data_IF_012320746395
#
_entry.id   IF_012320746395
#
_cell.length_a   1.000
_cell.length_b   1.000
_cell.length_c   1.000
_cell.angle_alpha   90.00
_cell.angle_beta   90.00
_cell.angle_gamma   90.00
#
_symmetry.space_group_name_H-M   'P 1'
#
loop_
_entity.id
_entity.type
_entity.pdbx_description
1 polymer ?
#
# COMPACT_ATOMS: atom_id res chain seq x y z
N UNK A 1 29.23 14.72 38.82
CA UNK A 1 29.82 15.12 37.86
C UNK A 1 28.92 13.92 36.97
N UNK A 2 28.87 12.60 37.04
CA UNK A 2 28.64 12.00 36.11
C UNK A 2 26.94 11.37 35.78
N UNK A 3 26.29 11.44 37.18
CA UNK A 3 24.73 11.60 37.17
C UNK A 3 23.56 12.61 36.39
N UNK A 4 24.41 14.16 36.20
CA UNK A 4 23.34 14.59 35.51
C UNK A 4 23.67 14.48 34.08
N UNK A 5 24.98 13.88 33.45
CA UNK A 5 25.40 13.83 31.79
C UNK A 5 24.13 12.80 31.69
N UNK A 6 24.25 11.36 32.35
CA UNK A 6 23.44 10.50 32.12
C UNK A 6 21.41 10.54 32.10
N UNK A 7 21.53 12.04 33.12
CA UNK A 7 20.26 12.44 33.06
C UNK A 7 19.78 13.11 31.83
N UNK A 8 20.64 13.61 31.13
CA UNK A 8 20.46 14.50 29.76
C UNK A 8 20.33 13.74 28.70
N UNK A 9 21.27 12.93 28.69
CA UNK A 9 20.82 11.85 27.88
C UNK A 9 20.12 10.89 27.60
N UNK A 10 19.35 11.06 29.02
CA UNK A 10 17.78 10.03 29.09
C UNK A 10 16.97 10.51 28.22
N UNK A 11 17.56 12.18 28.44
CA UNK A 11 15.80 13.23 28.48
C UNK A 11 16.33 13.51 27.39
N UNK A 12 17.24 13.05 26.18
CA UNK A 12 17.24 13.45 24.70
C UNK A 12 16.11 11.88 24.28
N UNK A 13 16.84 11.19 24.07
CA UNK A 13 16.40 9.42 23.98
C UNK A 13 14.40 9.47 24.66
N UNK A 14 14.14 9.78 25.51
CA UNK A 14 13.21 9.77 25.52
C UNK A 14 11.76 10.96 24.55
N UNK A 15 12.40 12.00 24.46
CA UNK A 15 12.35 13.12 23.56
C UNK A 15 12.42 12.62 21.66
N UNK A 16 13.09 12.26 21.48
CA UNK A 16 13.14 11.37 20.49
C UNK A 16 12.27 9.76 20.13
N UNK A 17 12.09 9.04 21.19
CA UNK A 17 11.31 7.84 21.18
C UNK A 17 9.48 8.69 20.95
N UNK A 18 9.11 9.69 21.41
CA UNK A 18 8.35 10.20 21.72
C UNK A 18 7.62 10.99 20.26
N UNK A 19 8.73 11.81 20.36
CA UNK A 19 8.63 12.16 18.42
C UNK A 19 8.48 10.99 17.38
N UNK A 20 9.16 9.49 17.40
CA UNK A 20 9.14 8.37 16.64
C UNK A 20 7.57 8.14 16.96
N UNK A 21 7.44 7.49 18.00
CA UNK A 21 5.97 7.38 18.09
C UNK A 21 4.91 8.12 17.53
N UNK A 22 5.41 9.45 17.77
CA UNK A 22 4.00 10.34 16.99
C UNK A 22 3.95 10.20 15.39
N UNK A 23 5.21 10.54 15.16
CA UNK A 23 5.44 9.73 13.61
C UNK A 23 4.67 8.84 12.86
N UNK A 24 5.34 7.74 13.62
CA UNK A 24 4.55 6.06 13.12
C UNK A 24 3.43 6.22 13.54
N UNK A 25 2.29 6.82 14.53
CA UNK A 25 1.09 7.28 14.26
C UNK A 25 0.73 8.07 13.21
N UNK A 26 0.93 9.16 13.00
CA UNK A 26 0.71 10.15 12.11
C UNK A 26 0.50 8.99 10.33
N UNK A 27 1.74 8.26 10.16
CA UNK A 27 1.92 7.71 9.42
C UNK A 27 0.72 6.32 8.93
N UNK A 28 0.34 5.72 9.96
CA UNK A 28 -0.40 4.75 10.03
C UNK A 28 -1.88 5.46 10.02
N UNK A 29 -2.24 6.35 10.04
CA UNK A 29 -3.80 6.88 9.50
C UNK A 29 -3.36 7.61 8.30
N UNK A 30 -2.46 7.83 7.56
CA UNK A 30 -2.34 8.38 6.18
C UNK A 30 -3.03 6.76 5.33
N UNK A 31 -1.64 5.92 5.72
CA UNK A 31 -1.68 4.69 5.03
C UNK A 31 -3.16 4.05 5.19
N UNK A 32 -4.01 4.21 6.41
CA UNK A 32 -5.32 3.64 5.84
C UNK A 32 -5.91 4.65 5.48
N UNK A 33 -6.27 5.80 5.46
CA UNK A 33 -6.96 6.81 4.42
C UNK A 33 -6.65 6.38 2.88
N UNK A 34 -5.19 5.83 2.48
CA UNK A 34 -5.03 5.68 1.56
C UNK A 34 -5.34 4.64 0.52
N UNK A 35 -5.87 3.14 1.97
CA UNK A 35 -6.18 2.50 1.54
C UNK A 35 -7.90 2.14 1.29
N UNK A 36 -8.51 3.24 2.52
CA UNK A 36 -9.64 3.44 2.26
C UNK A 36 -10.01 4.15 0.54
N UNK A 37 -9.67 4.32 0.40
CA UNK A 37 -9.61 5.69 -0.80
C UNK A 37 -9.08 4.11 -2.28
N UNK A 38 -8.06 3.53 -1.83
CA UNK A 38 -8.08 2.78 -3.19
C UNK A 38 -9.04 1.34 -3.13
N UNK A 39 -9.60 1.04 -1.76
CA UNK A 39 -10.49 0.20 -2.04
C UNK A 39 -12.27 1.02 -2.66
N UNK A 40 -12.36 2.44 -2.60
CA UNK A 40 -13.49 2.75 -3.51
C UNK A 40 -12.91 3.40 -5.05
N UNK A 41 -11.68 3.04 -5.21
CA UNK A 41 -11.55 3.06 -6.85
C UNK A 41 -11.95 1.84 -7.29
N UNK A 42 -11.13 0.96 -6.49
CA UNK A 42 -11.49 -0.79 -6.72
C UNK A 42 -12.51 -1.02 -7.12
N UNK A 43 -13.59 -0.34 -6.05
CA UNK A 43 -15.15 -0.60 -6.71
C UNK A 43 -15.36 0.08 -7.43
N UNK A 44 -15.15 1.54 -7.76
CA UNK A 44 -15.40 2.01 -9.22
C UNK A 44 -14.91 1.33 -10.52
N UNK A 45 -13.53 0.65 -10.17
CA UNK A 45 -12.92 -0.43 -11.65
C UNK A 45 -13.73 -1.14 -11.89
N UNK A 46 -14.16 -2.27 -10.73
CA UNK A 46 -15.13 -3.46 -10.90
C UNK A 46 -16.98 -2.50 -11.72
N UNK A 47 -17.56 -1.02 -11.20
CA UNK A 47 -18.69 -0.91 -12.04
C UNK A 47 -18.49 -0.79 -13.41
N UNK A 48 -17.01 0.10 -13.66
CA UNK A 48 -17.12 0.38 -14.95
C UNK A 48 -16.77 -0.67 -16.02
N UNK A 49 -16.31 -1.61 -15.36
CA UNK A 49 -15.53 -2.92 -16.06
C UNK A 49 -17.09 -4.05 -16.50
N UNK A 50 -18.09 -3.76 -15.53
CA UNK A 50 -19.54 -4.44 -15.38
C UNK A 50 -20.25 -3.55 -17.24
N UNK A 51 -20.22 -2.00 -17.07
CA UNK A 51 -20.78 -1.46 -17.59
C UNK A 51 -20.29 -1.52 -19.21
N UNK A 52 -19.10 -1.89 -19.31
CA UNK A 52 -18.21 -1.82 -20.26
C UNK A 52 -18.91 -3.32 -21.16
N UNK A 53 -18.69 -4.06 -19.94
CA UNK A 53 -19.06 -5.44 -20.41
C UNK A 53 -20.61 -5.31 -20.82
N UNK A 54 -21.70 -4.90 -20.68
CA UNK A 54 -23.23 -4.47 -20.78
C UNK A 54 -23.33 -3.92 -22.23
N UNK A 55 -22.03 -2.68 -22.79
CA UNK A 55 -22.49 -2.25 -24.12
C UNK A 55 -21.63 -2.75 -24.95
N UNK A 56 -20.94 -3.80 -24.58
CA UNK A 56 -20.39 -4.48 -25.70
C UNK A 56 -21.05 -5.59 -25.82
N UNK A 57 -21.82 -6.37 -25.09
CA UNK A 57 -23.17 -6.64 -25.08
C UNK A 57 -24.75 -6.60 -26.23
N UNK A 58 -25.04 -5.32 -25.78
CA UNK A 58 -25.56 -4.29 -26.35
C UNK A 58 -25.25 -4.28 -27.79
N UNK A 59 -24.05 -3.81 -28.10
CA UNK A 59 -22.94 -3.54 -29.38
C UNK A 59 -23.55 -4.82 -30.53
N UNK A 60 -23.43 -6.11 -29.67
CA UNK A 60 -23.55 -7.74 -30.34
C UNK A 60 -24.80 -8.15 -30.53
N UNK A 61 -25.58 -7.25 -29.96
CA UNK A 61 -26.90 -7.53 -30.30
C UNK A 61 -27.48 -6.13 -31.52
N UNK A 62 -26.67 -5.56 -31.59
CA UNK A 62 -27.13 -4.86 -33.03
C UNK A 62 -27.30 -3.04 -32.46
N UNK A 63 -27.35 -2.95 -31.19
CA UNK A 63 -27.14 -1.40 -30.45
C UNK A 63 -25.95 -0.15 -31.37
N UNK A 64 -26.12 0.98 -32.10
CA UNK A 64 -25.33 1.31 -32.68
C UNK A 64 -24.73 2.93 -31.96
N UNK A 65 -23.81 3.37 -32.44
CA UNK A 65 -23.20 4.21 -31.62
C UNK A 65 -22.74 4.21 -30.27
N UNK A 66 -22.85 2.98 -29.68
CA UNK A 66 -22.14 2.49 -28.22
C UNK A 66 -20.51 2.97 -28.22
N UNK A 67 -20.01 2.98 -29.19
CA UNK A 67 -18.37 3.11 -29.17
C UNK A 67 -17.47 4.12 -28.51
N UNK A 68 -18.53 5.86 -28.89
CA UNK A 68 -18.03 6.56 -27.78
C UNK A 68 -17.98 6.29 -26.22
N UNK A 69 -18.73 5.90 -25.88
CA UNK A 69 -18.96 5.54 -24.60
C UNK A 69 -17.97 4.31 -23.98
N UNK A 70 -18.40 3.36 -24.39
CA UNK A 70 -16.80 2.44 -24.42
C UNK A 70 -15.63 2.91 -24.08
N UNK A 71 -15.37 3.66 -25.17
CA UNK A 71 -13.70 4.21 -24.98
C UNK A 71 -13.86 5.03 -23.82
N UNK A 72 -14.87 6.07 -23.99
CA UNK A 72 -14.49 6.89 -22.33
C UNK A 72 -15.08 6.09 -21.32
N UNK A 73 -15.49 4.92 -20.79
CA UNK A 73 -15.47 4.06 -19.57
C UNK A 73 -14.13 3.43 -19.46
N UNK A 74 -13.38 3.18 -20.93
CA UNK A 74 -11.88 2.62 -21.10
C UNK A 74 -10.98 3.46 -20.50
N UNK A 75 -11.05 4.67 -20.66
CA UNK A 75 -10.04 5.97 -19.94
C UNK A 75 -10.26 6.22 -18.64
N UNK A 76 -11.64 6.26 -18.45
CA UNK A 76 -12.06 6.63 -17.19
C UNK A 76 -11.59 5.03 -16.35
N UNK A 77 -11.33 4.01 -16.78
CA UNK A 77 -11.00 3.06 -16.08
C UNK A 77 -9.36 3.01 -16.20
N UNK A 78 -8.93 3.15 -16.90
CA UNK A 78 -7.41 3.42 -17.02
C UNK A 78 -6.90 4.51 -15.84
N UNK A 79 -7.75 5.37 -15.68
CA UNK A 79 -7.04 6.71 -14.78
C UNK A 79 -7.24 5.95 -13.45
N UNK A 80 -8.57 5.57 -13.03
CA UNK A 80 -8.81 4.75 -11.98
C UNK A 80 -7.17 3.87 -11.80
N UNK A 81 -7.03 3.08 -12.40
CA UNK A 81 -6.46 1.92 -12.36
C UNK A 81 -4.79 2.61 -12.26
N UNK A 82 -4.61 3.92 -12.72
CA UNK A 82 -3.18 4.29 -12.65
C UNK A 82 -3.44 5.05 -10.94
N UNK A 83 -4.70 5.51 -10.70
CA UNK A 83 -4.39 6.12 -9.55
C UNK A 83 -4.73 5.22 -7.97
N UNK A 84 -4.76 3.95 -8.38
CA UNK A 84 -4.68 2.55 -7.10
C UNK A 84 -3.15 2.36 -7.46
N UNK A 85 -2.47 2.40 -8.61
CA UNK A 85 -0.71 2.09 -8.61
C UNK A 85 -0.11 2.99 -7.91
N UNK A 86 -0.77 3.99 -8.30
CA UNK A 86 -0.08 5.44 -7.09
C UNK A 86 -0.07 5.23 -5.91
N UNK A 87 -1.19 5.13 -5.07
CA UNK A 87 -1.77 5.07 -3.88
C UNK A 87 -0.65 3.69 -3.04
N UNK A 88 -1.22 2.36 -4.22
CA UNK A 88 -0.39 1.27 -3.63
C UNK A 88 1.45 1.87 -3.52
N UNK A 89 1.92 2.55 -4.25
CA UNK A 89 3.36 2.56 -4.53
C UNK A 89 3.69 3.60 -3.27
N UNK A 90 2.91 4.63 -2.63
CA UNK A 90 2.86 5.50 -1.66
C UNK A 90 2.65 4.65 -0.40
N UNK A 91 1.64 3.41 -0.31
CA UNK A 91 1.55 2.47 0.86
C UNK A 91 3.03 2.11 1.36
N UNK A 92 4.00 1.37 -0.09
CA UNK A 92 5.08 0.68 -0.01
C UNK A 92 5.86 1.48 0.28
N UNK A 93 6.13 2.50 -0.03
CA UNK A 93 7.08 3.94 0.92
C UNK A 93 7.02 4.31 2.31
N UNK A 94 5.51 3.91 2.38
CA UNK A 94 5.67 4.79 4.12
C UNK A 94 5.38 3.41 4.82
N UNK A 95 5.39 2.00 4.34
CA UNK A 95 5.06 0.90 5.03
C UNK A 95 5.68 -0.34 4.43
N UNK A 96 7.21 -0.74 3.92
CA UNK A 96 7.84 -1.51 3.31
C UNK A 96 7.05 -2.67 4.08
N UNK A 97 6.78 -3.65 2.89
CA UNK A 97 6.72 -5.01 3.82
C UNK A 97 7.81 -5.80 4.29
N UNK A 98 7.50 -6.69 5.16
CA UNK A 98 8.97 -7.00 5.73
C UNK A 98 9.70 -8.05 4.95
N UNK A 99 10.69 -8.50 4.74
CA UNK A 99 11.36 -9.13 4.03
C UNK A 99 10.68 -10.46 4.20
N UNK A 100 10.21 -11.86 3.08
CA UNK A 100 9.95 -13.16 3.72
C UNK A 100 11.15 -14.04 3.45
N UNK A 101 11.03 -15.16 4.18
CA UNK A 101 12.22 -16.47 4.08
C UNK A 101 12.16 -16.63 2.66
N UNK A 102 12.85 -17.44 2.07
CA UNK A 102 12.68 -18.13 0.77
C UNK A 102 12.71 -19.53 0.77
N UNK A 103 12.85 -19.93 2.22
CA UNK A 103 12.80 -21.60 2.27
C UNK A 103 10.83 -21.20 2.95
N UNK A 104 10.60 -20.75 3.88
CA UNK A 104 9.09 -21.24 4.52
C UNK A 104 8.25 -20.07 4.57
N UNK A 105 8.62 -18.93 4.26
CA UNK A 105 7.62 -17.76 3.56
C UNK A 105 7.18 -16.62 4.53
N UNK A 106 7.98 -17.00 6.19
CA UNK A 106 7.96 -16.73 7.48
C UNK A 106 8.43 -15.11 7.20
N UNK A 107 7.86 -14.02 7.53
CA UNK A 107 8.59 -12.70 7.78
C UNK A 107 9.26 -12.43 9.11
N UNK A 108 10.89 -11.77 7.68
CA UNK A 108 11.97 -12.10 8.88
C UNK A 108 11.88 -10.26 9.40
N UNK A 109 12.07 -10.00 10.21
CA UNK A 109 12.46 -9.17 11.69
C UNK A 109 13.40 -8.33 10.13
N UNK A 110 13.75 -6.91 10.40
CA UNK A 110 14.75 -6.04 10.07
C UNK A 110 16.12 -6.60 10.16
N UNK A 111 16.93 -6.62 9.35
CA UNK A 111 18.36 -7.02 9.49
C UNK A 111 18.72 -8.77 9.84
N UNK A 112 17.28 -9.43 10.01
CA UNK A 112 17.63 -10.61 10.41
C UNK A 112 18.58 -11.54 9.13
N UNK A 113 19.89 -11.94 9.97
CA UNK A 113 20.67 -13.15 8.93
C UNK A 113 20.14 -14.54 9.02
N UNK A 114 19.03 -14.90 9.92
CA UNK A 114 18.91 -16.07 9.59
C UNK A 114 16.89 -15.99 9.63
N UNK A 115 16.39 -17.01 9.55
CA UNK A 115 14.90 -17.37 9.35
C UNK A 115 14.55 -18.00 11.10
N UNK A 116 13.91 -17.37 11.67
CA UNK A 116 13.52 -17.61 13.21
C UNK A 116 12.53 -18.80 13.32
N UNK A 117 11.55 -18.90 12.17
CA UNK A 117 11.13 -20.01 11.91
C UNK A 117 11.85 -21.36 11.73
N UNK A 118 12.19 -21.41 10.76
CA UNK A 118 13.60 -22.14 9.97
C UNK A 118 14.62 -22.79 9.81
N UNK A 119 15.42 -21.45 10.04
CA UNK A 119 16.86 -21.60 10.44
C UNK A 119 17.61 -21.25 9.18
N UNK A 120 17.18 -21.12 8.34
CA UNK A 120 17.60 -20.83 7.06
C UNK A 120 18.06 -19.19 7.24
N UNK A 121 19.74 -19.41 6.43
CA UNK A 121 20.25 -18.26 6.22
C UNK A 121 19.84 -17.84 5.20
N UNK A 122 19.43 -16.24 5.54
CA UNK A 122 18.96 -15.13 4.67
C UNK A 122 19.13 -13.69 4.14
N UNK A 123 20.21 -13.39 5.20
CA UNK A 123 21.24 -12.45 4.44
C UNK A 123 23.07 -13.08 5.11
N UNK A 124 23.78 -12.74 4.36
CA UNK A 124 25.63 -12.91 4.70
C UNK A 124 25.75 -12.28 6.01
#
# INVERSE_FOLDING_TARGET
>A
MEFIKNISERAKDIGEKAKEITKRSGELLEVTKMRYEISKLEKIMVNNIEAIGELYYRKFKGEEELAAEIERLCQATQGVEQDIQKLREQIEKLMPKPAACPKCGTELPEGAKYCPDCGTKVAE
#
